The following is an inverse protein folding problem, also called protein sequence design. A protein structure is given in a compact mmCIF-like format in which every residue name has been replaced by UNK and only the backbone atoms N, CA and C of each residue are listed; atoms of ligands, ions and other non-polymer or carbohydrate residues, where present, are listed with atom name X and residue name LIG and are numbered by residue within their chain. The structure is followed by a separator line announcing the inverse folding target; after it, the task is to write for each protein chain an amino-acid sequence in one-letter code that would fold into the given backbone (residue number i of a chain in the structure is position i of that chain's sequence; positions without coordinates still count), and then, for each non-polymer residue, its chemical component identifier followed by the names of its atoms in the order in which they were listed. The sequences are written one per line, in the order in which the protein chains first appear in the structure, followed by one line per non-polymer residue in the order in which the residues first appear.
data_IF_184391970798
#
_entry.id   IF_184391970798
#
_cell.length_a   1.000
_cell.length_b   1.000
_cell.length_c   1.000
_cell.angle_alpha   90.00
_cell.angle_beta   90.00
_cell.angle_gamma   90.00
#
_symmetry.space_group_name_H-M   'P 1'
#
loop_
_entity.id
_entity.type
_entity.pdbx_description
1 polymer ?
#
# COMPACT_ATOMS: atom_id res chain seq x y z
N UNK A 1 -23.56 0.35 12.24
CA UNK A 1 -21.95 -0.25 11.78
C UNK A 1 -21.89 0.47 10.05
N UNK A 2 -21.13 1.29 10.12
CA UNK A 2 -20.53 2.21 8.76
C UNK A 2 -20.01 1.16 8.24
N UNK A 3 -20.37 1.40 6.51
CA UNK A 3 -19.79 0.71 5.05
C UNK A 3 -18.83 1.83 4.79
N UNK A 4 -17.36 0.62 4.39
CA UNK A 4 -16.52 1.83 3.43
C UNK A 4 -15.82 0.39 2.83
N UNK A 5 -16.26 1.63 1.29
CA UNK A 5 -15.99 0.67 -0.10
C UNK A 5 -14.40 1.46 -0.84
N UNK A 6 -13.77 0.20 -1.04
CA UNK A 6 -12.34 0.71 -1.53
C UNK A 6 -12.43 0.50 -3.17
N UNK A 7 -12.17 1.24 -4.12
CA UNK A 7 -12.29 1.05 -5.37
C UNK A 7 -10.60 0.64 -5.75
N UNK A 8 -10.45 -0.51 -6.42
CA UNK A 8 -8.81 -0.75 -6.42
C UNK A 8 -8.07 -1.57 -4.96
N UNK A 9 -7.94 -3.22 -5.28
CA UNK A 9 -7.21 -3.39 -4.87
C UNK A 9 -5.49 -3.43 -5.22
N UNK A 10 -4.58 -2.55 -5.42
CA UNK A 10 -3.50 -1.93 -5.73
C UNK A 10 -2.62 -1.58 -4.27
N UNK A 11 -1.14 -1.19 -4.25
CA UNK A 11 -1.04 -1.19 -2.73
C UNK A 11 -1.47 -0.57 -1.63
N UNK A 12 -2.25 1.35 -2.53
CA UNK A 12 -3.11 2.19 -2.01
C UNK A 12 -3.89 1.88 -1.41
N UNK A 13 -5.00 0.93 -2.25
CA UNK A 13 -6.34 0.37 -1.87
C UNK A 13 -5.99 -0.88 -0.83
N UNK A 14 -5.16 -0.98 -0.31
CA UNK A 14 -4.87 -2.25 0.49
C UNK A 14 -4.58 -1.54 1.54
N UNK A 15 -3.27 -0.86 1.66
CA UNK A 15 -2.68 0.08 2.71
C UNK A 15 -4.58 0.80 3.06
N UNK A 16 -5.22 1.54 2.42
CA UNK A 16 -5.91 2.47 3.02
C UNK A 16 -7.18 1.79 3.49
N UNK A 17 -7.31 -0.20 3.10
CA UNK A 17 -8.45 -0.96 3.74
C UNK A 17 -7.73 -1.04 4.98
N UNK A 18 -6.87 -1.20 5.42
CA UNK A 18 -5.85 -2.13 6.34
C UNK A 18 -6.18 -0.68 7.29
N UNK A 19 -5.67 0.48 7.16
CA UNK A 19 -5.81 2.05 8.15
C UNK A 19 -7.05 1.70 7.95
N UNK A 20 -8.22 1.85 7.27
CA UNK A 20 -9.88 1.93 7.91
C UNK A 20 -10.03 0.89 8.81
N UNK A 21 -9.72 -0.17 8.34
CA UNK A 21 -10.05 -1.89 9.19
C UNK A 21 -9.80 -1.44 10.53
N UNK A 22 -8.20 -1.03 10.69
CA UNK A 22 -7.77 -0.84 11.89
C UNK A 22 -8.34 0.49 13.03
N UNK A 23 -8.31 1.68 12.28
CA UNK A 23 -8.79 2.89 13.18
C UNK A 23 -10.48 2.90 13.75
N UNK A 24 -10.98 1.78 13.54
CA UNK A 24 -12.19 1.66 14.17
C UNK A 24 -12.44 0.22 15.37
N UNK A 25 -13.07 0.96 16.15
CA UNK A 25 -13.65 -0.12 17.47
C UNK A 25 -14.09 -1.42 16.38
N UNK A 26 -13.88 -3.09 16.59
CA UNK A 26 -14.24 -4.08 16.41
C UNK A 26 -15.35 -4.09 16.16
N UNK A 27 -15.86 -4.34 15.10
CA UNK A 27 -17.43 -4.24 14.07
C UNK A 27 -18.51 -3.15 14.40
N UNK A 28 -17.39 -1.66 14.62
CA UNK A 28 -18.10 -0.47 14.14
C UNK A 28 -17.79 -0.05 12.53
N UNK A 29 -16.78 -0.63 11.58
CA UNK A 29 -16.72 -0.67 10.34
C UNK A 29 -16.78 -1.76 9.60
N UNK A 30 -17.75 -2.37 8.47
CA UNK A 30 -17.09 -3.36 7.40
C UNK A 30 -16.60 -2.17 6.17
N UNK A 31 -15.22 -2.99 5.82
CA UNK A 31 -14.22 -2.83 4.80
C UNK A 31 -14.38 -3.51 3.32
N UNK A 32 -14.55 -3.48 2.69
CA UNK A 32 -14.76 -4.04 1.25
C UNK A 32 -14.14 -3.43 0.30
N UNK A 33 -13.37 -4.05 -0.54
CA UNK A 33 -12.24 -4.18 -1.45
C UNK A 33 -12.44 -4.36 -2.41
N UNK A 34 -12.93 -3.47 -3.77
CA UNK A 34 -13.63 -3.93 -5.23
C UNK A 34 -12.45 -3.74 -5.78
N UNK A 35 -11.65 -4.90 -6.66
CA UNK A 35 -10.68 -4.27 -7.86
C UNK A 35 -11.11 -5.61 -8.95
N UNK A 36 -11.60 -4.46 -10.25
CA UNK A 36 -11.49 -4.90 -11.68
C UNK A 36 -10.83 -6.49 -12.23
N UNK A 37 -9.43 -6.68 -11.95
CA UNK A 37 -8.66 -7.59 -12.07
C UNK A 37 -8.95 -8.64 -11.14
N UNK A 38 -8.90 -10.02 -11.51
CA UNK A 38 -9.02 -11.56 -10.79
C UNK A 38 -8.38 -11.48 -9.79
N UNK A 39 -7.31 -10.47 -9.41
CA UNK A 39 -6.52 -10.49 -7.94
C UNK A 39 -5.62 -9.22 -7.49
N UNK A 40 -5.82 -8.96 -6.56
CA UNK A 40 -5.28 -7.60 -6.02
C UNK A 40 -3.60 -7.68 -6.34
N UNK A 41 -3.03 -6.41 -5.98
CA UNK A 41 -1.56 -5.83 -6.14
C UNK A 41 -1.34 -6.21 -7.49
N UNK A 42 -1.48 -6.21 -8.79
CA UNK A 42 -1.07 -6.57 -9.69
C UNK A 42 0.28 -5.65 -9.95
N UNK A 43 -0.39 -4.40 -10.22
CA UNK A 43 0.99 -3.59 -9.90
C UNK A 43 2.20 -3.86 -9.21
N UNK A 44 1.56 -3.92 -7.86
CA UNK A 44 2.55 -4.16 -6.50
C UNK A 44 3.84 -4.91 -7.27
N UNK A 45 3.30 -6.44 -7.52
CA UNK A 45 3.62 -7.66 -8.18
C UNK A 45 5.03 -7.55 -9.35
N UNK A 46 4.49 -5.97 -10.05
CA UNK A 46 5.67 -5.92 -11.34
C UNK A 46 6.83 -4.83 -11.00
N UNK A 47 6.51 -4.26 -9.87
CA UNK A 47 7.18 -3.07 -9.03
C UNK A 47 8.66 -3.94 -8.78
N UNK A 48 10.07 -2.55 -9.03
CA UNK A 48 11.05 -3.24 -9.00
C UNK A 48 11.77 -4.52 -9.44
N UNK A 49 11.68 -5.28 -10.48
CA UNK A 49 11.04 -6.46 -11.37
C UNK A 49 10.71 -8.14 -10.54
N UNK A 50 9.76 -7.60 -10.03
CA UNK A 50 9.27 -8.32 -8.91
C UNK A 50 9.74 -8.57 -6.99
N UNK A 51 10.57 -7.52 -7.60
CA UNK A 51 10.82 -7.36 -5.76
C UNK A 51 10.48 -6.06 -4.56
N UNK A 52 9.69 -5.75 -5.60
CA UNK A 52 8.41 -4.01 -5.13
C UNK A 52 9.89 -3.41 -4.37
N UNK A 53 9.89 -2.88 -4.98
CA UNK A 53 10.48 -1.13 -4.18
C UNK A 53 9.43 -0.69 -3.80
N UNK A 54 9.50 -0.56 -2.47
CA UNK A 54 8.93 -0.06 -1.16
C UNK A 54 8.79 1.18 -0.88
N UNK A 55 10.57 1.80 -1.21
CA UNK A 55 10.60 3.40 -0.89
C UNK A 55 12.40 3.89 -1.42
N UNK A 56 12.58 5.14 -0.91
CA UNK A 56 14.20 5.40 -1.66
C UNK A 56 14.73 6.02 -0.34
N UNK A 57 15.75 6.18 0.53
CA UNK A 57 16.34 6.63 1.66
C UNK A 57 16.67 7.98 0.94
N UNK A 58 16.83 8.12 -0.19
CA UNK A 58 17.50 9.64 -0.69
C UNK A 58 16.67 10.69 -1.52
N UNK A 59 15.23 10.29 -0.95
CA UNK A 59 14.39 10.63 -1.76
C UNK A 59 14.60 12.26 -1.41
N UNK A 60 13.83 13.21 -2.94
CA UNK A 60 14.14 14.35 -2.43
C UNK A 60 12.99 15.20 -3.81
N UNK A 61 12.30 16.54 -3.71
CA UNK A 61 11.18 16.95 -4.42
C UNK A 61 11.90 16.77 -5.65
N UNK A 62 13.06 17.07 -6.13
CA UNK A 62 13.53 17.51 -7.13
C UNK A 62 13.91 16.26 -8.06
N UNK A 63 13.78 14.78 -7.15
CA UNK A 63 13.68 13.58 -8.35
C UNK A 63 11.51 13.32 -8.46
N UNK A 64 10.65 14.12 -8.44
CA UNK A 64 9.77 14.04 -8.30
C UNK A 64 9.31 14.74 -10.15
N UNK A 65 8.94 13.51 -11.04
CA UNK A 65 7.96 14.40 -12.56
C UNK A 65 6.72 14.88 -12.09
N UNK A 66 6.66 16.53 -12.21
CA UNK A 66 5.31 16.71 -11.93
C UNK A 66 4.84 18.20 -12.87
N UNK A 67 3.74 18.03 -13.33
CA UNK A 67 3.12 19.18 -14.00
C UNK A 67 2.65 20.31 -12.87
N UNK A 68 2.75 19.94 -11.59
CA UNK A 68 2.65 21.13 -10.43
C UNK A 68 3.62 20.77 -9.67
N UNK A 69 4.89 21.42 -9.38
CA UNK A 69 5.72 21.39 -8.64
C UNK A 69 5.25 22.31 -7.09
N UNK A 70 4.37 23.10 -7.85
CA UNK A 70 3.70 24.15 -6.18
C UNK A 70 2.51 22.82 -5.37
N UNK A 71 1.83 21.76 -5.88
CA UNK A 71 1.33 21.10 -5.22
C UNK A 71 1.99 20.13 -4.36
N UNK A 72 3.65 19.16 -4.86
CA UNK A 72 3.83 18.51 -4.60
C UNK A 72 5.00 18.36 -2.82
N UNK A 73 5.51 20.13 -3.32
CA UNK A 73 6.31 20.73 -1.99
C UNK A 73 5.23 20.29 -0.60
N UNK A 74 4.19 21.31 -0.39
CA UNK A 74 3.41 20.92 0.61
C UNK A 74 3.04 19.05 0.59
N UNK A 75 2.97 18.31 -0.12
CA UNK A 75 2.32 17.09 0.05
C UNK A 75 3.36 16.28 0.73
N UNK A 76 4.91 16.06 0.51
CA UNK A 76 6.16 15.30 0.57
C UNK A 76 6.32 16.43 2.19
N UNK A 77 6.14 17.72 2.31
CA UNK A 77 6.44 18.33 4.10
C UNK A 77 5.33 17.45 4.52
N UNK A 78 3.90 17.00 4.43
CA UNK A 78 3.07 16.30 4.56
C UNK A 78 3.43 15.02 5.04
N UNK A 79 4.12 14.25 4.55
CA UNK A 79 4.37 12.80 5.08
C UNK A 79 6.18 12.74 5.67
N UNK A 80 5.94 11.69 6.59
CA UNK A 80 7.44 11.59 7.23
C UNK A 80 7.56 10.70 6.27
N UNK A 81 8.70 10.74 5.95
CA UNK A 81 9.47 9.79 4.98
C UNK A 81 9.76 8.74 5.54
N UNK A 82 10.06 8.23 6.75
CA UNK A 82 9.82 7.03 7.84
C UNK A 82 8.69 6.47 8.11
N UNK A 83 7.50 7.19 7.14
CA UNK A 83 6.30 6.89 8.16
C UNK A 83 5.62 5.02 7.16
N UNK A 84 6.16 5.27 6.20
CA UNK A 84 6.03 3.87 4.87
C UNK A 84 6.45 3.03 5.20
N UNK A 85 7.73 2.89 5.88
CA UNK A 85 8.87 1.87 6.40
C UNK A 85 8.29 1.52 8.02
N UNK A 86 8.03 2.62 9.19
CA UNK A 86 7.58 2.27 9.91
C UNK A 86 6.47 1.28 9.96
N UNK A 87 5.10 1.72 8.81
CA UNK A 87 3.90 1.05 8.94
C UNK A 87 4.05 -0.26 8.38
N UNK A 88 5.09 -0.41 7.41
CA UNK A 88 5.56 -2.05 7.11
C UNK A 88 6.20 -2.88 8.25
N UNK A 89 6.91 -1.75 8.75
CA UNK A 89 7.94 -3.16 10.16
C UNK A 89 6.76 -3.34 11.09
N UNK A 90 5.29 -2.30 11.64
CA UNK A 90 4.63 -3.19 12.68
C UNK A 90 3.70 -3.47 11.74
N UNK A 91 3.50 -4.09 10.53
CA UNK A 91 2.74 -5.35 9.95
C UNK A 91 3.90 -7.05 9.92
N UNK A 92 5.01 -6.61 10.27
CA UNK A 92 5.89 -7.34 10.74
C UNK A 92 6.92 -7.85 9.03
N UNK A 93 6.99 -6.56 8.14
CA UNK A 93 7.52 -6.35 7.14
C UNK A 93 9.60 -6.27 7.21
N UNK A 94 9.92 -7.29 6.98
CA UNK A 94 11.80 -6.80 7.28
C UNK A 94 11.83 -6.20 6.12
N UNK A 95 12.60 -5.13 6.14
CA UNK A 95 13.47 -4.17 4.74
C UNK A 95 14.86 -4.58 4.74
N UNK A 96 15.55 -3.95 3.60
CA UNK A 96 17.04 -3.94 3.04
C UNK A 96 16.75 -2.83 2.29
N UNK A 97 18.22 -1.98 2.57
CA UNK A 97 18.20 -1.05 1.82
C UNK A 97 19.52 -1.54 0.68
N UNK A 98 19.62 -0.89 -0.67
CA UNK A 98 20.80 -1.43 -1.46
C UNK A 98 21.73 -0.18 -1.15
N UNK A 99 22.91 -0.15 -2.46
CA UNK A 99 23.85 0.94 -2.50
C UNK A 99 23.25 2.07 -2.91
N UNK A 100 22.12 1.93 -3.58
CA UNK A 100 21.42 3.21 -4.33
C UNK A 100 19.95 3.75 -3.27
N UNK A 101 19.89 3.05 -2.28
CA UNK A 101 18.99 3.80 -1.44
C UNK A 101 17.67 3.15 -1.25
N UNK A 102 17.45 2.30 -2.74
CA UNK A 102 15.98 1.64 -2.77
C UNK A 102 16.01 0.44 -1.67
N UNK A 103 14.51 0.77 -1.21
CA UNK A 103 14.45 -0.04 -0.10
C UNK A 103 13.90 -1.48 -0.63
N UNK A 104 13.86 -2.65 -0.43
CA UNK A 104 12.88 -3.82 -0.71
C UNK A 104 12.71 -4.78 0.34
N UNK A 105 11.37 -5.47 0.21
CA UNK A 105 11.92 -6.90 1.17
C UNK A 105 12.45 -7.32 1.48
N UNK A 106 12.91 -8.24 2.92
CA UNK A 106 14.23 -8.86 2.87
C UNK A 106 14.05 -9.80 2.20
N UNK A 107 13.49 -10.74 1.57
CA UNK A 107 13.04 -11.65 0.97
C UNK A 107 13.59 -11.20 -0.58
N UNK A 108 13.29 -10.18 -0.94
CA UNK A 108 13.52 -9.47 -2.63
C UNK A 108 12.37 -9.91 -3.42
N UNK A 109 11.09 -10.36 -2.86
CA UNK A 109 9.86 -10.77 -3.72
C UNK A 109 8.15 -9.89 -3.31
N UNK A 110 8.26 -9.35 -4.61
CA UNK A 110 6.69 -8.69 -4.39
C UNK A 110 5.72 -9.57 -3.65
N UNK A 111 5.59 -10.88 -3.91
CA UNK A 111 4.56 -12.09 -3.69
C UNK A 111 4.33 -11.89 -2.22
N UNK A 112 5.83 -11.59 -1.19
CA UNK A 112 5.68 -11.69 -0.09
C UNK A 112 5.14 -10.56 0.91
N UNK A 113 5.31 -9.08 0.29
CA UNK A 113 4.50 -8.16 0.10
C UNK A 113 3.13 -8.26 0.71
N UNK A 114 2.53 -8.39 -0.96
CA UNK A 114 1.47 -8.65 -1.07
C UNK A 114 0.64 -9.68 -0.07
N UNK A 115 1.18 -11.04 -0.07
CA UNK A 115 1.03 -11.63 1.08
C UNK A 115 0.44 -11.03 2.31
N UNK A 116 1.37 -10.47 2.39
CA UNK A 116 1.69 -9.70 4.22
C UNK A 116 0.30 -9.01 4.38
N UNK A 117 -0.42 -8.21 3.21
CA UNK A 117 -1.20 -7.57 3.58
C UNK A 117 -2.49 -8.12 3.41
N UNK A 118 -2.97 -8.99 2.41
CA UNK A 118 -3.44 -9.75 2.56
C UNK A 118 -4.14 -11.03 3.58
N UNK A 119 -3.14 -11.03 4.54
CA UNK A 119 -3.22 -11.89 5.94
C UNK A 119 -3.88 -10.49 6.22
N UNK A 120 -2.93 -9.15 6.73
CA UNK A 120 -3.59 -8.79 7.83
C UNK A 120 -5.19 -7.98 7.47
N UNK A 121 -5.33 -7.90 6.17
CA UNK A 121 -6.80 -8.10 5.52
C UNK A 121 -7.73 -8.84 6.19
N UNK A 122 -7.49 -9.82 5.88
CA UNK A 122 -8.55 -11.53 6.32
C UNK A 122 -8.68 -11.63 8.00
N UNK A 123 -7.61 -10.98 8.46
CA UNK A 123 -7.19 -11.35 9.81
C UNK A 123 -8.26 -10.70 10.87
N UNK A 124 -8.54 -8.97 10.02
CA UNK A 124 -9.04 -8.24 10.14
C UNK A 124 -10.70 -7.80 9.91
N UNK A 125 -10.98 -9.17 9.01
CA UNK A 125 -12.36 -9.15 8.30
C UNK A 125 -12.96 -7.97 7.22
N UNK A 126 -11.77 -7.42 6.73
CA UNK A 126 -11.83 -7.29 5.71
C UNK A 126 -12.52 -7.82 4.09
N UNK A 127 -13.63 -7.73 3.46
CA UNK A 127 -13.67 -8.58 2.36
C UNK A 127 -13.03 -7.90 1.12
N UNK A 128 -12.35 -9.03 0.52
CA UNK A 128 -11.99 -8.59 -1.29
C UNK A 128 -12.75 -8.99 -2.67
N UNK A 129 -13.28 -8.45 -2.76
CA UNK A 129 -13.64 -8.85 -3.92
C UNK A 129 -12.97 -8.46 -5.50
N UNK A 130 -12.77 -9.73 -6.36
CA UNK A 130 -12.13 -9.34 -7.42
C UNK A 130 -12.69 -9.51 -8.80
N UNK A 131 -12.37 -9.60 -9.71
CA UNK A 131 -13.22 -9.49 -11.23
C UNK A 131 -14.40 -8.60 -10.92
N UNK A 132 -14.15 -7.06 -9.95
CA UNK A 132 -15.97 -6.75 -9.82
C UNK A 132 -15.56 -5.43 -10.68
N UNK A 133 -16.50 -4.91 -11.61
CA UNK A 133 -15.84 -3.88 -12.33
C UNK A 133 -17.06 -2.68 -11.53
N UNK A 134 -16.86 -1.73 -11.24
CA UNK A 134 -17.72 -0.50 -10.80
C UNK A 134 -18.04 0.21 -11.61
N UNK A 135 -19.19 0.03 -12.21
CA UNK A 135 -20.14 1.34 -13.47
C UNK A 135 -21.12 2.35 -12.35
N UNK A 136 -20.61 3.87 -12.96
CA UNK A 136 -21.39 4.69 -12.48
C UNK A 136 -22.80 5.02 -13.34
#
# INVERSE_FOLDING_TARGET
MQQIVILGGGAAGLAAALAAAQSAPAGAVRVTVLDRNPRCGKKLLATGNGRCNLDNTGIAPEQYFTADPAALRPLLAAVDAAAPLEWFAALGLYTRTDEAGRVYPYSNQAADVLALLEGHLTRLGVEVRTGCTVQT
#
